data_IF_823618639162
#
_entry.id   IF_823618639162
#
_cell.length_a   1.000
_cell.length_b   1.000
_cell.length_c   1.000
_cell.angle_alpha   90.00
_cell.angle_beta   90.00
_cell.angle_gamma   90.00
#
_symmetry.space_group_name_H-M   'P 1'
#
loop_
_entity.id
_entity.type
_entity.pdbx_description
1 polymer ?
#
# COMPACT_ATOMS: atom_id res chain seq x y z
N UNK A 1 -15.69 14.62 14.71
CA UNK A 1 -14.94 13.19 15.61
C UNK A 1 -13.19 13.28 14.80
N UNK A 2 -12.46 13.02 15.47
CA UNK A 2 -10.96 13.01 15.17
C UNK A 2 -11.19 11.45 14.31
N UNK A 3 -10.64 11.00 13.18
CA UNK A 3 -10.76 9.85 12.47
C UNK A 3 -9.23 9.19 13.13
N UNK A 4 -9.81 8.02 13.70
CA UNK A 4 -8.17 7.15 13.96
C UNK A 4 -6.96 6.90 13.07
N UNK A 5 -6.14 6.81 12.56
CA UNK A 5 -5.20 6.33 11.99
C UNK A 5 -5.30 5.14 11.72
N UNK A 6 -5.52 4.23 10.79
CA UNK A 6 -5.83 3.05 10.73
C UNK A 6 -4.34 2.07 10.73
N UNK A 7 -4.10 1.32 11.35
CA UNK A 7 -2.68 0.79 11.80
C UNK A 7 -2.44 -0.93 11.23
N UNK A 8 -3.99 -1.43 10.85
CA UNK A 8 -4.19 -2.39 10.28
C UNK A 8 -5.55 -2.53 9.27
N UNK A 9 -5.66 -3.68 8.25
CA UNK A 9 -6.27 -3.61 7.66
C UNK A 9 -8.10 -3.70 7.93
N UNK A 10 -7.84 -3.91 9.27
CA UNK A 10 -9.42 -4.34 10.39
C UNK A 10 -9.55 -2.82 10.73
N UNK A 11 -9.22 -2.24 11.18
CA UNK A 11 -9.11 -0.47 11.61
C UNK A 11 -9.75 0.54 10.26
N UNK A 12 -10.02 -0.35 9.06
CA UNK A 12 -10.01 0.86 8.01
C UNK A 12 -11.54 0.95 8.17
N UNK A 13 -11.93 1.83 7.79
CA UNK A 13 -13.52 2.40 7.63
C UNK A 13 -13.72 3.22 6.77
N UNK A 14 -15.15 3.10 6.26
CA UNK A 14 -15.99 4.26 5.39
C UNK A 14 -15.54 5.24 5.44
N UNK A 15 -15.83 6.31 6.56
CA UNK A 15 -15.57 7.40 6.50
C UNK A 15 -13.47 7.95 6.32
N UNK A 16 -12.79 7.02 6.95
CA UNK A 16 -11.79 7.17 6.87
C UNK A 16 -11.32 7.15 5.36
N UNK A 17 -11.34 6.03 4.70
CA UNK A 17 -11.52 5.85 3.36
C UNK A 17 -11.65 7.12 2.16
N UNK A 18 -13.10 7.32 2.53
CA UNK A 18 -13.97 8.39 2.01
C UNK A 18 -13.30 9.87 1.99
N UNK A 19 -12.25 9.97 3.53
CA UNK A 19 -11.75 11.12 3.52
C UNK A 19 -10.47 11.26 3.13
N UNK A 20 -9.59 10.30 2.59
CA UNK A 20 -8.52 9.95 2.50
C UNK A 20 -8.21 9.71 0.82
N UNK A 21 -9.73 9.44 0.40
CA UNK A 21 -9.67 8.85 -1.45
C UNK A 21 -10.23 10.42 -1.93
N UNK A 22 -11.32 11.49 -1.39
CA UNK A 22 -12.05 12.02 -1.22
C UNK A 22 -13.20 11.71 -2.74
N UNK A 23 -13.36 10.75 -2.01
CA UNK A 23 -14.89 10.00 -2.76
C UNK A 23 -15.81 9.21 -1.85
N UNK A 24 -17.22 8.62 -2.50
CA UNK A 24 -17.59 8.14 -1.33
C UNK A 24 -18.30 7.40 -1.21
N UNK A 25 -17.36 6.41 -0.21
CA UNK A 25 -17.00 4.93 0.25
C UNK A 25 -18.00 4.45 0.89
N UNK A 26 -19.48 3.65 0.29
CA UNK A 26 -20.24 2.73 0.90
C UNK A 26 -20.24 1.78 2.05
N UNK A 27 -19.27 0.70 1.17
CA UNK A 27 -18.94 -0.51 1.84
C UNK A 27 -17.31 -0.61 1.12
N UNK A 28 -16.97 -1.86 1.66
CA UNK A 28 -15.65 -2.08 1.74
C UNK A 28 -15.15 -3.40 2.17
N UNK A 29 -14.12 -4.15 1.16
CA UNK A 29 -13.79 -5.73 1.45
C UNK A 29 -12.57 -5.61 1.45
N UNK A 30 -11.98 -6.46 2.18
CA UNK A 30 -10.20 -6.53 2.17
C UNK A 30 -9.90 -8.00 2.06
N UNK A 31 -8.49 -8.43 1.22
CA UNK A 31 -8.44 -9.72 0.40
C UNK A 31 -6.48 -9.40 0.92
N UNK A 32 -6.12 -10.25 2.08
CA UNK A 32 -4.78 -10.21 1.85
C UNK A 32 -4.00 -10.59 0.59
N UNK A 33 -2.71 -9.93 0.23
CA UNK A 33 -1.92 -10.58 -0.67
C UNK A 33 -0.97 -10.73 -0.55
N UNK A 34 -0.31 -12.18 -1.12
CA UNK A 34 0.85 -13.17 -0.26
C UNK A 34 0.30 -14.41 0.53
N UNK A 35 1.22 -15.33 -0.13
CA UNK A 35 1.14 -16.92 0.75
C UNK A 35 2.40 -16.24 2.22
N UNK A 36 1.86 -16.45 3.19
CA UNK A 36 2.56 -15.80 4.53
C UNK A 36 2.85 -14.16 4.38
N UNK A 37 2.11 -13.79 5.95
CA UNK A 37 2.37 -12.16 6.34
C UNK A 37 3.70 -11.44 5.56
N UNK A 38 3.85 -10.35 4.57
CA UNK A 38 5.15 -9.81 4.21
C UNK A 38 5.70 -9.89 5.71
N UNK A 39 6.91 -10.38 5.64
CA UNK A 39 7.54 -10.95 7.18
C UNK A 39 7.42 -9.24 7.90
N UNK A 40 7.93 -7.74 6.83
CA UNK A 40 7.85 -6.80 7.62
C UNK A 40 7.13 -5.70 7.27
N UNK A 41 5.82 -6.43 6.85
CA UNK A 41 4.69 -5.45 6.20
C UNK A 41 3.04 -6.04 5.80
N UNK A 42 1.76 -5.89 6.17
CA UNK A 42 0.65 -6.40 5.44
C UNK A 42 0.85 -5.94 4.36
N UNK A 43 0.35 -6.69 3.22
CA UNK A 43 -0.21 -5.87 1.61
C UNK A 43 -1.49 -6.98 1.78
N UNK A 44 -2.52 -5.88 1.38
CA UNK A 44 -4.36 -6.33 1.29
C UNK A 44 -4.84 -5.60 0.03
N UNK A 45 -5.53 -6.37 -0.67
CA UNK A 45 -6.05 -5.78 -1.50
C UNK A 45 -7.68 -4.62 -1.06
N UNK A 46 -7.91 -3.81 -1.29
CA UNK A 46 -9.25 -3.26 -0.89
C UNK A 46 -9.84 -3.29 -1.97
N UNK A 47 -11.40 -3.65 -1.96
CA UNK A 47 -13.00 -3.68 -2.98
C UNK A 47 -13.25 -2.75 -2.19
N UNK A 48 -13.51 -1.55 -3.43
CA UNK A 48 -14.39 -0.72 -2.86
C UNK A 48 -16.07 -0.85 -3.63
N UNK A 49 -17.28 -0.39 -2.60
CA UNK A 49 -18.18 0.26 -3.28
C UNK A 49 -18.53 1.42 -3.18
N UNK A 50 -18.53 2.39 -3.99
CA UNK A 50 -19.07 3.65 -3.47
C UNK A 50 -18.56 4.61 -5.05
N UNK A 51 -19.29 5.86 -5.25
CA UNK A 51 -19.78 6.43 -6.16
C UNK A 51 -17.96 7.55 -6.50
N UNK A 52 -17.79 7.29 -7.10
CA UNK A 52 -16.01 8.30 -8.07
C UNK A 52 -15.05 7.77 -7.51
N UNK A 53 -15.11 6.36 -6.69
CA UNK A 53 -13.90 5.64 -5.91
C UNK A 53 -13.38 4.60 -6.68
N UNK A 54 -11.83 4.54 -6.99
CA UNK A 54 -11.37 2.95 -7.47
C UNK A 54 -11.98 1.83 -7.37
N UNK A 55 -11.78 0.96 -8.13
CA UNK A 55 -12.80 -0.05 -7.65
C UNK A 55 -12.54 -0.94 -6.35
N UNK A 56 -10.83 -1.45 -6.94
CA UNK A 56 -9.78 -2.07 -6.25
C UNK A 56 -8.61 -0.80 -5.48
N UNK A 57 -7.71 -0.92 -4.46
CA UNK A 57 -6.73 -0.55 -4.38
C UNK A 57 -5.73 -1.68 -3.83
N UNK A 58 -4.71 -1.75 -3.55
CA UNK A 58 -3.58 -2.12 -2.78
C UNK A 58 -3.48 -0.83 -1.00
N UNK A 59 -3.98 -1.81 0.22
CA UNK A 59 -3.26 -1.04 1.36
C UNK A 59 -2.11 -1.98 1.80
N UNK A 60 -0.94 -0.92 2.39
CA UNK A 60 0.13 -1.83 3.43
C UNK A 60 -0.25 -1.03 4.60
N UNK A 61 0.39 -1.85 5.36
CA UNK A 61 0.28 -1.38 6.65
C UNK A 61 1.32 -2.43 7.68
N UNK A 62 2.36 -1.58 8.57
CA UNK A 62 3.36 -2.76 9.24
C UNK A 62 3.02 -3.48 9.33
N UNK A 63 4.18 -4.82 9.51
CA UNK A 63 4.29 -5.84 10.37
C UNK A 63 3.22 -5.90 11.59
N UNK A 64 2.36 -6.76 11.77
CA UNK A 64 1.73 -7.16 13.10
C UNK A 64 2.65 -7.52 14.34
N UNK A 65 4.01 -8.39 13.63
CA UNK A 65 5.08 -8.80 14.68
C UNK A 65 6.12 -7.64 15.04
N UNK A 66 6.22 -7.80 16.52
CA UNK A 66 7.04 -6.49 17.02
C UNK A 66 8.37 -6.50 16.32
N UNK A 67 8.66 -7.64 16.22
CA UNK A 67 10.59 -7.93 15.95
C UNK A 67 10.39 -8.19 14.32
N UNK A 68 9.94 -7.78 13.31
CA UNK A 68 9.99 -7.39 12.29
C UNK A 68 9.60 -5.98 11.87
N UNK A 69 8.66 -5.27 12.73
CA UNK A 69 8.84 -3.85 13.32
C UNK A 69 10.20 -2.98 13.60
N UNK A 70 10.91 -4.10 14.38
CA UNK A 70 12.03 -3.22 15.04
C UNK A 70 12.93 -3.60 13.36
N UNK A 71 12.98 -4.74 13.03
CA UNK A 71 13.97 -4.97 11.89
C UNK A 71 13.71 -3.55 10.89
N UNK A 72 12.03 -3.57 10.28
CA UNK A 72 11.54 -2.53 9.33
C UNK A 72 12.34 -0.76 10.33
N UNK A 73 12.26 -0.75 11.39
CA UNK A 73 12.43 0.68 11.80
C UNK A 73 13.92 0.85 11.96
N UNK A 74 14.72 0.06 11.95
CA UNK A 74 16.12 -0.09 11.58
C UNK A 74 17.15 0.29 10.35
N UNK A 75 16.23 -0.36 9.64
CA UNK A 75 16.36 0.14 7.89
C UNK A 75 15.21 1.20 7.58
N UNK A 76 14.73 2.12 7.80
CA UNK A 76 13.58 3.45 7.95
C UNK A 76 12.75 2.65 6.95
N UNK A 77 12.32 1.31 6.77
CA UNK A 77 11.67 1.07 5.59
C UNK A 77 10.09 1.60 5.49
N UNK A 78 9.67 1.78 6.26
CA UNK A 78 8.31 2.27 6.67
C UNK A 78 8.38 3.68 5.58
N UNK A 79 9.38 4.54 6.57
CA UNK A 79 9.84 5.89 5.99
C UNK A 79 10.02 6.04 4.83
N UNK A 80 11.00 4.98 4.09
CA UNK A 80 11.42 5.28 2.46
C UNK A 80 10.67 4.81 1.65
N UNK A 81 9.53 4.36 1.96
CA UNK A 81 8.44 3.89 0.95
C UNK A 81 7.83 4.87 0.72
N UNK A 82 7.09 5.90 2.07
CA UNK A 82 6.53 6.79 1.84
C UNK A 82 7.20 7.94 0.79
N UNK A 83 8.24 8.10 1.52
CA UNK A 83 9.17 9.22 0.98
C UNK A 83 9.48 8.83 -1.11
N UNK A 84 9.42 7.58 -0.84
CA UNK A 84 9.59 7.43 -2.89
C UNK A 84 8.05 7.86 -3.54
N UNK A 85 7.18 7.45 -2.56
CA UNK A 85 5.35 7.78 -3.16
C UNK A 85 5.23 9.37 -3.13
N UNK A 86 6.04 9.88 -2.19
CA UNK A 86 5.39 11.69 -2.18
C UNK A 86 6.85 12.22 -2.49
N UNK A 87 7.94 11.89 -2.57
CA UNK A 87 9.12 12.58 -2.92
C UNK A 87 10.00 12.27 -4.36
N UNK A 88 9.58 10.90 -4.53
CA UNK A 88 10.57 10.19 -5.47
C UNK A 88 9.58 10.00 -6.99
N UNK A 89 9.01 9.28 -6.24
CA UNK A 89 7.69 9.05 -7.62
C UNK A 89 7.82 9.77 -8.59
N UNK A 90 6.77 11.16 -8.41
CA UNK A 90 6.62 12.10 -9.32
C UNK A 90 7.96 12.71 -10.41
N UNK A 91 8.78 12.11 -9.40
CA UNK A 91 10.35 13.29 -10.15
C UNK A 91 10.40 12.20 -11.50
N UNK A 92 10.06 10.78 -11.10
CA UNK A 92 10.23 9.64 -12.43
C UNK A 92 9.36 9.69 -13.76
N UNK A 93 10.31 9.18 -14.35
CA UNK A 93 9.88 9.07 -16.28
C UNK A 93 9.21 7.71 -16.58
N UNK A 94 9.48 6.82 -15.24
CA UNK A 94 9.14 5.61 -15.32
C UNK A 94 8.00 5.57 -14.57
N UNK A 95 6.69 4.35 -15.21
CA UNK A 95 5.66 4.35 -14.42
C UNK A 95 5.81 3.82 -12.91
N UNK A 96 4.63 4.19 -12.23
CA UNK A 96 4.89 4.25 -10.90
C UNK A 96 3.64 3.67 -10.81
N UNK A 97 3.15 2.68 -9.75
CA UNK A 97 1.45 2.77 -8.92
C UNK A 97 0.90 4.26 -8.60
N UNK A 98 -0.30 4.47 -9.20
CA UNK A 98 -0.60 5.79 -8.43
C UNK A 98 -0.61 5.93 -6.73
N UNK A 99 0.11 6.59 -6.08
CA UNK A 99 -0.53 7.02 -4.62
C UNK A 99 -1.49 7.44 -4.21
N UNK A 100 -2.64 7.16 -3.62
CA UNK A 100 -3.50 7.57 -3.21
C UNK A 100 -3.58 8.33 -2.14
N UNK A 101 -2.70 7.63 -0.89
CA UNK A 101 -2.42 8.25 0.00
C UNK A 101 -1.17 8.06 0.86
N UNK A 102 -0.60 8.26 1.57
CA UNK A 102 1.02 7.85 1.90
C UNK A 102 0.60 8.55 3.40
N UNK A 103 0.66 7.73 4.50
CA UNK A 103 0.06 8.67 6.34
C UNK A 103 1.65 7.68 6.61
N UNK A 104 2.21 8.56 7.63
CA UNK A 104 2.71 8.11 8.31
C UNK A 104 2.54 9.31 9.95
N UNK A 105 2.70 8.89 10.77
CA UNK A 105 2.32 8.92 12.18
C UNK A 105 4.16 8.32 13.41
N UNK A 106 4.94 9.65 13.39
CA UNK A 106 6.22 9.50 13.70
C UNK A 106 6.05 9.25 15.28
N UNK A 107 5.38 9.49 16.13
CA UNK A 107 5.12 9.06 17.43
C UNK A 107 4.78 7.45 17.99
N UNK A 108 3.61 7.24 17.21
CA UNK A 108 3.52 5.40 16.78
C UNK A 108 4.23 4.66 15.75
N UNK A 109 4.97 5.17 15.36
CA UNK A 109 5.98 4.73 14.11
C UNK A 109 4.65 4.24 12.58
N UNK A 110 3.06 4.41 12.99
CA UNK A 110 2.36 4.17 12.29
C UNK A 110 2.06 4.11 10.91
N UNK A 111 2.11 3.60 10.08
CA UNK A 111 2.33 3.22 8.62
C UNK A 111 0.96 2.76 7.88
N UNK A 112 0.35 3.44 6.91
CA UNK A 112 -0.62 3.70 6.30
C UNK A 112 -0.17 3.99 4.08
N UNK A 113 0.28 3.01 3.42
CA UNK A 113 -0.05 3.24 2.68
C UNK A 113 -0.97 2.95 1.35
N UNK A 114 -2.06 4.10 0.42
CA UNK A 114 -2.78 3.37 -0.71
C UNK A 114 -2.23 3.63 -1.98
N UNK A 115 -2.19 2.64 -2.46
CA UNK A 115 -1.79 2.38 -3.75
C UNK A 115 -2.74 1.79 -5.11
N UNK A 116 -2.63 2.22 -6.42
CA UNK A 116 -3.04 1.74 -7.60
C UNK A 116 -2.99 -0.01 -7.21
N UNK A 117 -4.28 -0.93 -7.72
CA UNK A 117 -4.26 -1.83 -7.70
C UNK A 117 -3.57 -2.37 -9.34
N UNK A 118 -2.76 -2.85 -9.47
CA UNK A 118 -2.32 -3.37 -10.78
C UNK A 118 -2.54 -4.77 -11.06
N UNK A 119 -3.45 -5.38 -10.96
CA UNK A 119 -4.43 -6.24 -10.73
C UNK A 119 -4.33 -6.95 -12.45
N UNK A 120 -3.84 -5.94 -13.61
CA UNK A 120 -3.94 -6.26 -14.68
C UNK A 120 -2.69 -6.51 -15.26
N UNK A 121 -1.69 -6.40 -14.49
CA UNK A 121 -0.14 -6.62 -14.73
C UNK A 121 0.18 -7.57 -14.21
N UNK A 122 0.82 -9.05 -14.89
CA UNK A 122 1.34 -10.09 -14.67
C UNK A 122 2.95 -10.05 -13.73
N UNK A 123 3.07 -10.25 -12.13
CA UNK A 123 4.26 -10.26 -11.89
C UNK A 123 5.06 -10.99 -12.40
N UNK A 124 6.07 -10.11 -12.68
CA UNK A 124 7.57 -11.02 -13.41
C UNK A 124 8.20 -11.60 -12.87
N UNK A 125 8.62 -12.66 -12.90
CA UNK A 125 9.53 -13.65 -12.82
C UNK A 125 10.97 -12.68 -12.34
N UNK A 126 11.21 -13.32 -10.65
CA UNK A 126 12.84 -12.26 -9.66
C UNK A 126 13.79 -13.34 -10.45
N UNK A 127 13.86 -14.13 -10.97
CA UNK A 127 15.08 -15.33 -10.76
C UNK A 127 15.06 -14.77 -12.08
N UNK A 128 14.15 -15.48 -13.24
CA UNK A 128 14.72 -15.31 -15.06
C UNK A 128 15.15 -14.17 -15.46
N UNK A 129 14.81 -12.98 -14.69
CA UNK A 129 13.90 -12.02 -15.67
C UNK A 129 13.29 -11.56 -16.64
N UNK A 130 12.97 -10.41 -17.00
CA UNK A 130 11.66 -10.12 -17.59
C UNK A 130 12.01 -9.72 -19.17
N UNK A 131 11.16 -10.64 -20.63
CA UNK A 131 11.45 -10.00 -21.68
C UNK A 131 10.26 -9.74 -22.45
N UNK A 132 9.16 -9.75 -21.38
CA UNK A 132 7.51 -9.21 -22.15
C UNK A 132 7.09 -7.94 -22.04
N UNK A 133 6.76 -7.34 -22.83
CA UNK A 133 6.18 -5.82 -23.38
C UNK A 133 4.97 -5.48 -22.59
N UNK A 134 4.28 -6.69 -21.91
CA UNK A 134 3.15 -6.25 -20.83
C UNK A 134 3.37 -6.63 -19.78
N UNK A 135 5.06 -6.73 -19.48
CA UNK A 135 5.08 -6.51 -17.73
C UNK A 135 5.90 -5.06 -17.44
N UNK A 136 4.99 -4.27 -16.92
CA UNK A 136 5.27 -3.01 -16.14
C UNK A 136 5.67 -4.03 -14.99
N UNK A 137 7.15 -4.37 -15.05
CA UNK A 137 7.34 -4.49 -13.02
C UNK A 137 7.71 -3.74 -12.55
N UNK A 138 7.13 -3.30 -11.66
CA UNK A 138 6.91 -2.67 -10.87
C UNK A 138 6.14 -3.69 -9.36
N UNK A 139 7.10 -5.09 -9.37
CA UNK A 139 6.60 -5.83 -8.50
C UNK A 139 6.29 -5.40 -7.09
N UNK A 140 5.06 -5.24 -6.78
CA UNK A 140 4.26 -5.05 -5.59
C UNK A 140 5.17 -3.65 -4.78
N UNK A 141 5.66 -2.87 -5.64
CA UNK A 141 6.29 -1.73 -5.39
C UNK A 141 7.12 -1.83 -4.11
N UNK A 142 8.26 -2.28 -4.05
CA UNK A 142 9.72 -2.46 -3.42
C UNK A 142 9.38 -3.25 -2.13
N UNK A 143 9.71 -4.77 -2.32
CA UNK A 143 9.99 -5.45 -0.63
C UNK A 143 11.22 -5.35 -0.55
N UNK A 144 11.30 -3.82 0.17
CA UNK A 144 12.28 -3.36 0.56
C UNK A 144 14.08 -2.93 0.38
#
# INVERSE_FOLDING_TARGET
>A
MTTLFPISPEALTTHWLSAVLDCQVNAFSVKPLGEGVGILGLVTRVTLEGEGCPKTLIAKFQSPVADNRAVAGLYQLYEREITFYTEIAPTLSIRAPRCFHAGYDPDSRAFVLLLEDLDQYEIGDQVAGNVSPNVHCISFAMPW
#
